data_IF_149944149898
#
_entry.id   IF_149944149898
#
_cell.length_a   1.000
_cell.length_b   1.000
_cell.length_c   1.000
_cell.angle_alpha   90.00
_cell.angle_beta   90.00
_cell.angle_gamma   90.00
#
_symmetry.space_group_name_H-M   'P 1'
#
loop_
_entity.id
_entity.type
_entity.pdbx_description
1 polymer ?
#
# COMPACT_ATOMS: atom_id res chain seq x y z
N UNK A 1 11.96 -24.75 0.07
CA UNK A 1 11.51 -23.55 0.97
C UNK A 1 10.67 -22.54 0.91
N UNK A 2 9.07 -22.60 1.35
CA UNK A 2 8.38 -21.74 0.99
C UNK A 2 8.22 -20.21 0.73
N UNK A 3 7.89 -19.66 -0.31
CA UNK A 3 7.61 -18.06 0.13
C UNK A 3 6.92 -17.39 1.12
N UNK A 4 6.35 -18.23 1.76
CA UNK A 4 5.78 -18.02 3.25
C UNK A 4 6.70 -16.98 4.27
N UNK A 5 7.71 -17.27 4.09
CA UNK A 5 8.78 -16.85 4.90
C UNK A 5 9.27 -15.51 4.91
N UNK A 6 8.94 -15.04 3.71
CA UNK A 6 9.46 -13.85 3.51
C UNK A 6 8.12 -12.56 3.52
N UNK A 7 6.87 -13.19 4.33
CA UNK A 7 5.73 -12.49 4.23
C UNK A 7 5.69 -12.43 5.56
N UNK A 8 6.21 -12.93 6.11
CA UNK A 8 6.02 -13.16 8.32
C UNK A 8 7.07 -11.78 8.41
N UNK A 9 8.17 -11.73 7.76
CA UNK A 9 9.38 -10.75 8.67
C UNK A 9 8.73 -9.45 8.37
N UNK A 10 8.36 -8.98 6.98
CA UNK A 10 7.88 -7.61 6.55
C UNK A 10 6.40 -6.78 7.36
N UNK A 11 5.45 -7.96 7.76
CA UNK A 11 4.40 -7.64 8.58
C UNK A 11 4.40 -6.46 9.25
N UNK A 12 5.92 -6.62 10.33
CA UNK A 12 5.47 -5.99 11.39
C UNK A 12 5.56 -4.57 11.93
N UNK A 13 5.72 -3.72 10.85
CA UNK A 13 6.12 -2.23 10.84
C UNK A 13 5.22 -1.97 10.18
N UNK A 14 4.65 -2.20 9.19
CA UNK A 14 3.69 -1.34 8.97
C UNK A 14 1.65 -1.69 8.64
N UNK A 15 1.62 -2.77 9.61
CA UNK A 15 0.17 -2.66 10.19
C UNK A 15 -0.40 -2.30 11.75
N UNK A 16 -0.28 -1.19 11.98
CA UNK A 16 -0.96 -0.69 12.77
C UNK A 16 -1.80 0.72 11.83
N UNK A 17 -2.69 0.40 11.02
CA UNK A 17 -3.27 1.46 10.99
C UNK A 17 -4.92 0.80 10.10
N UNK A 18 -5.95 0.88 11.69
CA UNK A 18 -7.41 1.13 11.16
C UNK A 18 -7.81 -0.42 10.59
N UNK A 19 -8.05 -1.45 11.51
CA UNK A 19 -8.78 -2.64 10.80
C UNK A 19 -10.12 -2.03 10.66
N UNK A 20 -10.65 -2.43 9.43
CA UNK A 20 -11.75 -1.52 9.26
C UNK A 20 -13.14 -1.06 9.65
N UNK A 21 -13.11 -0.30 10.40
CA UNK A 21 -14.34 -0.60 11.36
C UNK A 21 -15.73 -0.12 10.73
N UNK A 22 -17.08 -1.02 11.16
CA UNK A 22 -18.01 -0.53 10.73
C UNK A 22 -18.63 0.99 9.75
N UNK A 23 -18.85 1.11 8.98
CA UNK A 23 -19.73 2.51 8.24
C UNK A 23 -19.87 3.42 10.09
N UNK A 24 -20.59 2.93 10.45
CA UNK A 24 -20.88 3.74 11.74
C UNK A 24 -19.66 4.99 12.00
N UNK A 25 -19.13 4.28 12.38
CA UNK A 25 -17.35 5.14 12.92
C UNK A 25 -17.10 6.46 12.18
N UNK A 26 -17.93 6.84 10.97
CA UNK A 26 -18.20 8.34 10.88
C UNK A 26 -18.00 9.05 11.20
N UNK A 27 -19.14 8.73 12.32
CA UNK A 27 -19.74 9.81 12.74
C UNK A 27 -19.16 9.83 14.67
N UNK A 28 -18.47 9.02 14.81
CA UNK A 28 -17.96 9.09 16.35
C UNK A 28 -16.32 8.93 16.12
N UNK A 29 -16.15 9.22 17.95
CA UNK A 29 -14.56 9.81 17.82
C UNK A 29 -14.02 8.01 19.10
N UNK A 30 -12.87 7.86 19.00
CA UNK A 30 -12.63 7.09 20.07
C UNK A 30 -12.19 7.70 21.46
N UNK A 31 -12.69 7.98 22.43
CA UNK A 31 -11.84 8.05 23.93
C UNK A 31 -11.18 7.10 24.21
N UNK A 32 -12.01 5.58 24.53
CA UNK A 32 -10.87 4.70 25.22
C UNK A 32 -11.31 3.55 24.47
N UNK A 33 -10.99 2.49 24.87
CA UNK A 33 -10.78 0.95 23.89
C UNK A 33 -12.14 0.58 24.25
N UNK A 34 -13.01 1.30 25.10
CA UNK A 34 -14.30 0.83 25.63
C UNK A 34 -15.22 1.94 25.65
N UNK A 35 -15.11 3.07 24.74
CA UNK A 35 -15.90 4.46 24.87
C UNK A 35 -15.54 5.36 23.53
N UNK A 36 -16.45 5.64 23.33
CA UNK A 36 -16.54 6.40 21.67
C UNK A 36 -17.94 7.61 21.97
N UNK A 37 -17.65 8.95 21.35
CA UNK A 37 -18.09 10.00 21.76
C UNK A 37 -18.80 10.01 20.36
N UNK A 38 -19.91 10.48 20.09
CA UNK A 38 -20.76 11.02 18.96
C UNK A 38 -20.25 12.68 18.69
N UNK A 39 -20.08 12.64 17.34
CA UNK A 39 -19.70 13.91 17.06
C UNK A 39 -20.73 14.81 16.64
N UNK A 40 -22.04 14.28 16.43
CA UNK A 40 -22.93 15.14 16.54
C UNK A 40 -23.94 15.84 17.52
N UNK A 41 -23.55 15.24 18.41
CA UNK A 41 -24.12 15.38 19.91
C UNK A 41 -23.09 15.56 20.86
N UNK A 42 -22.15 15.19 20.87
CA UNK A 42 -20.98 15.01 21.67
C UNK A 42 -21.75 13.87 22.88
N UNK A 43 -22.43 13.08 22.63
CA UNK A 43 -23.10 12.26 23.82
C UNK A 43 -22.09 11.09 23.91
N UNK A 44 -21.04 10.43 25.13
CA UNK A 44 -20.65 9.52 25.08
C UNK A 44 -21.20 8.17 25.51
N UNK A 45 -20.85 7.47 24.79
CA UNK A 45 -21.45 5.52 24.57
C UNK A 45 -20.43 4.87 24.85
N UNK A 46 -20.65 3.99 26.09
CA UNK A 46 -19.92 2.17 26.03
C UNK A 46 -20.31 1.59 24.95
N UNK A 47 -19.29 0.94 24.74
CA UNK A 47 -19.11 -0.50 23.82
C UNK A 47 -18.45 -1.81 24.49
N UNK A 48 -18.75 -2.89 24.05
CA UNK A 48 -18.25 -4.09 25.12
C UNK A 48 -18.33 -4.63 23.07
N UNK A 49 -16.98 -5.69 23.79
CA UNK A 49 -16.60 -6.59 22.40
C UNK A 49 -16.76 -6.25 20.92
N UNK A 50 -16.22 -4.62 20.86
CA UNK A 50 -16.11 -4.12 19.54
C UNK A 50 -17.20 -4.28 18.88
N UNK A 51 -18.83 -4.34 19.75
CA UNK A 51 -20.11 -4.64 19.23
C UNK A 51 -20.21 -2.89 18.44
N UNK A 52 -20.93 -2.84 17.17
CA UNK A 52 -21.34 -1.45 16.99
C UNK A 52 -23.04 -0.75 16.73
N UNK A 53 -23.43 -1.96 17.73
CA UNK A 53 -25.11 -1.77 17.68
C UNK A 53 -25.22 -0.25 19.06
N UNK A 54 -24.63 -0.27 19.75
CA UNK A 54 -24.96 0.88 20.30
C UNK A 54 -24.78 2.48 20.27
N UNK A 55 -23.96 2.17 19.41
CA UNK A 55 -23.51 3.61 18.27
C UNK A 55 -24.63 3.63 17.55
N UNK A 56 -24.77 2.50 16.53
CA UNK A 56 -25.79 2.76 15.57
C UNK A 56 -27.37 2.77 16.28
N UNK A 57 -27.69 2.04 17.38
CA UNK A 57 -28.91 2.86 18.21
C UNK A 57 -29.30 3.71 18.41
N UNK A 58 -27.72 4.43 18.77
CA UNK A 58 -28.11 5.73 19.37
C UNK A 58 -28.30 7.23 18.08
N UNK A 59 -27.37 6.46 16.74
CA UNK A 59 -27.04 7.30 15.48
C UNK A 59 -28.83 7.36 15.51
N UNK A 60 -29.25 6.21 14.70
CA UNK A 60 -30.57 5.78 14.26
C UNK A 60 -31.47 7.05 15.04
N UNK A 61 -31.63 6.81 16.59
CA UNK A 61 -32.63 7.32 17.15
C UNK A 61 -32.41 8.95 17.58
N UNK A 62 -30.82 9.18 17.29
CA UNK A 62 -31.29 11.26 17.79
C UNK A 62 -30.45 12.04 16.24
N UNK A 63 -30.21 11.15 15.30
CA UNK A 63 -29.99 11.45 14.37
C UNK A 63 -30.42 11.49 12.74
N UNK A 64 -31.35 10.32 13.00
CA UNK A 64 -32.11 9.57 11.94
C UNK A 64 -33.46 9.74 11.58
N UNK A 65 -33.76 11.18 11.77
CA UNK A 65 -34.49 11.81 11.14
C UNK A 65 -34.30 12.82 9.85
N UNK A 66 -34.92 12.85 8.85
CA UNK A 66 -35.24 13.87 7.85
C UNK A 66 -34.75 15.02 7.71
N UNK A 67 -34.04 15.60 7.14
CA UNK A 67 -33.89 16.88 7.08
C UNK A 67 -34.58 17.18 5.42
N UNK A 68 -36.07 16.93 5.25
CA UNK A 68 -36.66 17.78 4.27
C UNK A 68 -36.88 18.93 4.92
N UNK A 69 -36.36 19.64 4.07
CA UNK A 69 -36.50 21.87 4.33
C UNK A 69 -37.08 22.62 3.25
N UNK A 70 -38.36 22.44 2.81
CA UNK A 70 -38.85 23.34 1.59
C UNK A 70 -37.75 24.00 0.87
N UNK A 71 -37.88 24.45 -0.67
CA UNK A 71 -38.51 25.26 -1.04
C UNK A 71 -39.25 25.09 -2.42
N UNK A 72 -40.34 26.43 -2.55
CA UNK A 72 -40.94 26.24 -3.62
C UNK A 72 -40.62 26.40 -4.61
N UNK A 73 -42.15 25.73 -5.34
CA UNK A 73 -41.68 25.54 -6.87
C UNK A 73 -42.09 26.80 -7.55
N UNK A 74 -40.87 27.35 -8.52
CA UNK A 74 -40.82 28.07 -9.27
C UNK A 74 -39.81 27.31 -10.53
N UNK A 75 -40.62 27.56 -11.48
CA UNK A 75 -40.23 26.67 -12.42
C UNK A 75 -39.20 27.65 -13.84
N UNK A 76 -37.88 27.09 -13.65
CA UNK A 76 -37.34 27.57 -14.97
C UNK A 76 -36.44 26.40 -15.31
N UNK A 77 -36.66 26.16 -16.81
CA UNK A 77 -36.01 25.05 -17.89
C UNK A 77 -34.17 25.97 -17.42
N UNK A 78 -33.51 24.43 -17.31
CA UNK A 78 -32.16 24.54 -17.74
C UNK A 78 -31.19 24.72 -16.25
N UNK A 79 -30.85 23.50 -15.50
CA UNK A 79 -29.84 22.96 -15.28
C UNK A 79 -29.71 21.28 -15.37
N UNK A 80 -28.76 20.89 -15.57
CA UNK A 80 -28.97 19.48 -16.12
C UNK A 80 -27.95 19.08 -14.81
N UNK A 81 -28.63 18.46 -13.60
CA UNK A 81 -28.28 18.80 -12.02
C UNK A 81 -27.00 17.48 -12.33
N UNK A 82 -27.39 16.45 -13.55
CA UNK A 82 -26.19 15.48 -13.95
C UNK A 82 -25.26 16.19 -14.38
N UNK A 83 -24.93 17.41 -15.05
CA UNK A 83 -24.15 17.77 -15.51
C UNK A 83 -22.46 18.51 -14.75
N UNK A 84 -23.58 19.29 -14.24
CA UNK A 84 -22.20 19.26 -12.07
C UNK A 84 -21.78 17.97 -11.80
N UNK A 85 -22.67 17.01 -11.62
CA UNK A 85 -22.46 15.70 -11.06
C UNK A 85 -21.28 14.97 -11.92
N UNK A 86 -21.69 14.91 -13.17
CA UNK A 86 -20.28 14.61 -13.69
C UNK A 86 -18.89 15.16 -13.93
N UNK A 87 -19.48 17.00 -13.84
CA UNK A 87 -18.26 17.71 -13.66
C UNK A 87 -17.67 17.74 -12.69
N UNK A 88 -17.92 17.45 -11.14
CA UNK A 88 -17.58 16.96 -9.83
C UNK A 88 -16.86 15.50 -9.79
N UNK A 89 -17.12 14.79 -10.21
CA UNK A 89 -16.70 13.13 -10.60
C UNK A 89 -15.28 13.45 -11.33
N UNK A 90 -15.56 14.29 -12.62
CA UNK A 90 -14.28 14.13 -13.34
C UNK A 90 -12.79 15.19 -12.64
N UNK A 91 -13.10 16.22 -11.80
CA UNK A 91 -12.95 17.22 -11.23
C UNK A 91 -12.46 16.29 -9.37
N UNK A 92 -12.93 15.58 -8.97
CA UNK A 92 -12.51 14.41 -8.03
C UNK A 92 -11.46 13.01 -8.74
N UNK A 93 -11.14 12.71 -9.95
CA UNK A 93 -10.76 12.00 -10.42
C UNK A 93 -9.35 12.56 -11.06
N UNK A 94 -9.11 13.77 -11.27
CA UNK A 94 -7.96 14.40 -11.63
C UNK A 94 -7.45 14.98 -9.87
N UNK A 95 -8.17 14.43 -9.28
CA UNK A 95 -7.72 14.99 -7.59
C UNK A 95 -7.63 13.56 -6.78
N UNK A 96 -7.06 12.53 -8.13
CA UNK A 96 -6.52 11.61 -7.58
C UNK A 96 -5.95 11.73 -6.42
N UNK A 97 -6.01 11.19 -4.91
CA UNK A 97 -4.89 10.51 -4.22
C UNK A 97 -3.87 9.76 -4.54
N UNK A 98 -2.99 9.98 -5.08
CA UNK A 98 -2.02 9.14 -5.40
C UNK A 98 -1.90 7.89 -4.71
N UNK A 99 -2.11 8.05 -2.69
CA UNK A 99 -2.01 6.55 -2.37
C UNK A 99 -3.20 6.17 -2.23
N UNK A 100 -3.92 6.16 -3.12
CA UNK A 100 -5.88 5.59 -3.37
C UNK A 100 -5.39 4.98 -4.56
N UNK A 101 -5.26 5.55 -5.70
CA UNK A 101 -4.43 4.48 -6.97
C UNK A 101 -3.26 3.59 -6.54
N UNK A 102 -2.35 3.72 -5.70
CA UNK A 102 -1.14 3.00 -4.87
C UNK A 102 -2.29 1.56 -4.71
N UNK A 103 -3.00 2.16 -3.50
CA UNK A 103 -3.94 1.12 -2.73
C UNK A 103 -4.51 0.09 -3.56
N UNK A 104 -4.96 0.74 -4.62
CA UNK A 104 -6.48 -0.13 -5.39
C UNK A 104 -5.49 -0.68 -6.50
N UNK A 105 -4.19 -0.67 -6.83
CA UNK A 105 -3.16 -1.35 -7.54
C UNK A 105 -2.79 -2.11 -6.99
N UNK A 106 -2.46 -2.09 -5.57
CA UNK A 106 -2.08 -3.80 -4.17
C UNK A 106 -3.32 -4.19 -4.69
N UNK A 107 -4.56 -4.23 -4.47
CA UNK A 107 -5.49 -4.76 -4.03
C UNK A 107 -5.76 -5.64 -5.30
N UNK A 108 -5.34 -4.84 -6.14
CA UNK A 108 -5.86 -5.77 -7.76
C UNK A 108 -4.71 -7.04 -8.35
N UNK A 109 -3.75 -6.66 -7.68
CA UNK A 109 -2.71 -7.73 -7.53
C UNK A 109 -3.09 -8.40 -6.66
N UNK A 110 -2.87 -8.53 -5.14
CA UNK A 110 -3.59 -9.86 -4.49
C UNK A 110 -4.91 -9.76 -4.63
N UNK A 111 -5.67 -10.05 -5.62
CA UNK A 111 -6.86 -10.64 -5.84
C UNK A 111 -6.43 -11.13 -6.92
N UNK A 112 -5.50 -11.21 -7.75
CA UNK A 112 -4.54 -12.43 -8.73
C UNK A 112 -4.98 -13.41 -8.48
N UNK A 113 -4.65 -14.67 -9.40
CA UNK A 113 -4.55 -15.63 -9.29
C UNK A 113 -2.98 -16.09 -9.03
N UNK A 114 -2.05 -17.01 -8.01
CA UNK A 114 -1.31 -16.70 -7.60
C UNK A 114 -0.03 -17.32 -9.39
N UNK A 115 0.99 -16.64 -9.43
CA UNK A 115 2.00 -17.41 -10.15
C UNK A 115 2.43 -18.76 -10.34
N UNK A 116 1.96 -19.43 -11.85
CA UNK A 116 2.62 -21.12 -11.46
C UNK A 116 4.39 -20.81 -11.01
N UNK A 117 4.20 -21.85 -10.04
CA UNK A 117 5.74 -22.08 -9.44
C UNK A 117 6.83 -22.10 -10.31
N UNK A 118 6.57 -22.60 -11.79
CA UNK A 118 7.69 -22.75 -12.89
C UNK A 118 8.11 -21.76 -13.95
N UNK A 119 7.27 -20.75 -13.81
CA UNK A 119 7.04 -19.67 -14.19
C UNK A 119 8.32 -18.20 -13.77
N UNK A 120 8.99 -17.76 -14.45
CA UNK A 120 10.29 -16.43 -14.35
C UNK A 120 9.54 -15.68 -13.79
N UNK A 121 9.59 -15.03 -12.54
CA UNK A 121 9.09 -13.65 -12.01
C UNK A 121 9.43 -12.83 -12.91
N UNK A 122 10.52 -12.56 -13.54
CA UNK A 122 10.64 -11.49 -14.43
C UNK A 122 10.51 -10.88 -15.56
N UNK A 123 10.17 -12.15 -16.03
CA UNK A 123 9.02 -12.84 -17.15
C UNK A 123 7.39 -11.35 -17.06
N UNK A 124 7.02 -12.27 -16.26
CA UNK A 124 5.79 -11.75 -15.40
C UNK A 124 5.42 -10.33 -15.06
N UNK A 125 6.77 -9.71 -14.47
CA UNK A 125 6.48 -8.07 -14.47
C UNK A 125 6.85 -7.80 -15.91
N UNK A 126 7.61 -7.98 -16.74
CA UNK A 126 7.89 -7.25 -17.70
C UNK A 126 6.68 -7.42 -18.93
N UNK A 127 5.84 -8.40 -18.40
CA UNK A 127 4.56 -8.60 -19.60
C UNK A 127 3.12 -7.77 -18.56
N UNK A 128 3.33 -7.43 -17.24
CA UNK A 128 2.46 -6.72 -16.67
C UNK A 128 2.60 -5.47 -15.98
N UNK A 129 3.66 -4.29 -17.09
CA UNK A 129 3.83 -3.17 -16.71
C UNK A 129 2.78 -2.05 -16.91
N UNK A 130 2.21 -2.28 -18.03
CA UNK A 130 1.29 -1.34 -18.06
C UNK A 130 -0.05 -1.78 -17.35
N UNK A 131 -0.07 -2.71 -16.55
CA UNK A 131 -1.20 -3.11 -15.54
C UNK A 131 -0.98 -3.18 -14.32
N UNK A 132 0.49 -2.74 -13.38
CA UNK A 132 1.04 -2.28 -12.77
C UNK A 132 2.70 -1.62 -12.68
N UNK A 133 2.32 -0.20 -12.95
CA UNK A 133 3.83 0.88 -13.11
C UNK A 133 4.06 1.07 -11.72
N UNK A 134 3.39 1.16 -10.94
CA UNK A 134 4.53 1.40 -9.40
C UNK A 134 4.73 0.16 -9.03
N UNK A 135 4.35 -1.15 -9.38
CA UNK A 135 4.39 -2.43 -8.19
C UNK A 135 5.34 -2.95 -9.16
N UNK A 136 5.57 -2.80 -10.88
CA UNK A 136 6.70 -3.32 -11.22
C UNK A 136 8.23 -2.75 -11.16
N UNK A 137 7.92 -1.15 -10.75
CA UNK A 137 9.62 -0.81 -10.14
C UNK A 137 9.63 -1.52 -8.84
N UNK A 138 8.64 -1.55 -8.17
CA UNK A 138 9.12 -2.16 -6.50
C UNK A 138 9.30 -3.66 -7.13
N UNK A 139 8.97 -4.44 -7.90
CA UNK A 139 8.92 -6.08 -8.26
C UNK A 139 10.47 -5.54 -8.30
N UNK A 140 11.02 -5.00 -9.57
CA UNK A 140 12.06 -5.34 -10.27
C UNK A 140 13.31 -4.63 -9.63
N UNK A 141 13.11 -3.84 -8.36
CA UNK A 141 14.35 -3.41 -7.04
C UNK A 141 14.46 -4.45 -6.74
N UNK A 142 13.17 -5.18 -5.51
CA UNK A 142 13.55 -6.15 -5.05
C UNK A 142 13.93 -7.60 -5.67
N UNK A 143 13.87 -7.59 -6.84
CA UNK A 143 14.17 -8.91 -7.31
C UNK A 143 15.35 -9.04 -8.10
N UNK A 144 16.04 -7.88 -8.10
CA UNK A 144 17.42 -7.42 -8.36
C UNK A 144 18.20 -7.49 -7.09
N UNK A 145 17.95 -7.30 -6.05
CA UNK A 145 18.51 -7.26 -4.84
C UNK A 145 19.35 -8.67 -4.43
N UNK A 146 20.45 -9.24 -3.99
CA UNK A 146 20.84 -10.50 -3.56
C UNK A 146 19.94 -10.76 -2.68
N UNK A 147 19.68 -12.03 -2.60
CA UNK A 147 19.36 -12.33 -0.99
C UNK A 147 20.02 -12.66 0.08
N UNK A 148 21.05 -12.10 -0.21
CA UNK A 148 22.37 -12.68 0.82
C UNK A 148 23.47 -12.25 0.35
N UNK A 149 24.60 -11.65 1.24
CA UNK A 149 25.77 -11.46 1.12
C UNK A 149 26.62 -11.95 0.56
N UNK A 150 26.39 -13.64 0.36
CA UNK A 150 27.54 -14.58 -0.15
C UNK A 150 28.37 -14.07 -1.48
N UNK A 151 27.50 -13.63 -2.49
CA UNK A 151 27.82 -13.05 -3.71
C UNK A 151 28.77 -12.18 -3.43
N UNK A 152 28.77 -10.87 -2.33
CA UNK A 152 29.59 -10.15 -2.45
C UNK A 152 31.04 -10.78 -1.11
N UNK A 153 30.59 -11.33 -0.44
CA UNK A 153 31.56 -12.34 0.50
C UNK A 153 32.74 -13.37 -0.72
N UNK A 154 32.36 -14.12 -1.56
CA UNK A 154 32.77 -14.74 -2.20
C UNK A 154 33.73 -14.02 -3.43
N UNK A 155 33.09 -12.33 -3.98
CA UNK A 155 33.95 -11.49 -4.40
C UNK A 155 35.13 -10.64 -3.94
N UNK A 156 34.70 -10.69 -2.81
CA UNK A 156 35.76 -10.47 -1.36
C UNK A 156 37.04 -11.60 -0.91
N UNK A 157 36.69 -12.96 -0.70
CA UNK A 157 37.87 -13.95 -1.05
C UNK A 157 38.72 -14.04 -2.10
N UNK A 158 37.90 -14.11 -3.41
CA UNK A 158 39.15 -13.75 -4.25
C UNK A 158 39.68 -13.00 -4.64
N UNK A 159 39.42 -11.63 -4.29
CA UNK A 159 40.14 -10.73 -3.89
C UNK A 159 40.93 -10.32 -2.82
N UNK A 160 40.94 -11.12 -1.74
CA UNK A 160 41.96 -11.50 -0.64
C UNK A 160 42.92 -12.20 -1.23
N UNK A 161 42.45 -13.48 -1.97
CA UNK A 161 43.58 -14.42 -2.45
C UNK A 161 44.53 -13.59 -3.35
N UNK A 162 43.98 -12.29 -4.51
CA UNK A 162 44.69 -11.83 -5.06
C UNK A 162 45.64 -10.63 -4.51
N UNK A 163 45.23 -10.49 -3.66
CA UNK A 163 46.03 -9.47 -2.87
C UNK A 163 46.96 -10.05 -1.45
N UNK A 164 46.70 -11.36 -1.11
CA UNK A 164 47.69 -12.21 -0.21
C UNK A 164 48.81 -12.78 -1.39
N UNK A 165 48.45 -12.90 -2.36
CA UNK A 165 49.47 -14.26 -3.12
C UNK A 165 50.07 -13.88 -3.92
N UNK A 166 50.05 -12.92 -4.47
CA UNK A 166 51.20 -12.29 -5.64
C UNK A 166 51.00 -10.99 -5.94
N UNK A 167 51.03 -10.36 -4.75
CA UNK A 167 51.33 -8.91 -5.01
C UNK A 167 51.28 -8.16 -3.87
N UNK A 168 52.43 -7.53 -3.12
CA UNK A 168 52.00 -6.91 -1.80
C UNK A 168 52.24 -5.38 -1.90
N UNK A 169 51.95 -4.55 -3.12
CA UNK A 169 51.78 -3.49 -3.65
C UNK A 169 51.08 -3.02 -4.57
N UNK A 170 49.92 -3.81 -4.67
CA UNK A 170 48.63 -2.85 -5.55
C UNK A 170 47.81 -1.72 -4.98
N UNK A 171 48.07 -0.91 -5.37
CA UNK A 171 46.94 0.05 -4.92
C UNK A 171 45.27 -0.18 -5.20
N UNK A 172 44.36 0.54 -4.62
CA UNK A 172 43.01 -0.18 -3.76
C UNK A 172 42.53 0.58 -5.57
N UNK A 173 42.68 1.00 -6.12
CA UNK A 173 42.04 1.49 -7.37
C UNK A 173 42.15 0.43 -8.70
N UNK A 174 43.60 -0.24 -8.68
CA UNK A 174 43.85 -0.66 -9.15
C UNK A 174 43.72 -2.54 -8.85
N UNK A 175 43.23 -2.82 -7.71
CA UNK A 175 42.78 -3.69 -7.42
C UNK A 175 40.89 -3.99 -7.63
N UNK A 176 40.10 -2.92 -7.22
CA UNK A 176 39.15 -2.57 -8.22
C UNK A 176 39.07 -2.82 -9.34
N UNK A 177 39.93 -2.34 -10.43
CA UNK A 177 39.38 -2.49 -11.84
C UNK A 177 39.67 -3.89 -12.22
N UNK A 178 40.61 -4.83 -11.38
CA UNK A 178 40.71 -6.08 -11.98
C UNK A 178 39.58 -7.09 -11.27
N UNK A 179 39.00 -6.80 -9.84
CA UNK A 179 37.93 -7.34 -10.13
C UNK A 179 36.89 -6.87 -10.39
N UNK A 180 36.43 -5.87 -11.16
CA UNK A 180 35.64 -5.60 -12.08
C UNK A 180 36.05 -6.59 -13.57
N UNK A 181 37.23 -6.31 -14.18
CA UNK A 181 37.27 -7.05 -15.16
C UNK A 181 37.11 -8.63 -14.99
N UNK A 182 37.63 -9.34 -13.68
CA UNK A 182 37.55 -10.57 -13.61
C UNK A 182 35.69 -11.12 -13.18
N UNK A 183 35.19 -9.75 -13.14
CA UNK A 183 33.74 -10.71 -13.06
C UNK A 183 32.49 -10.51 -14.51
N UNK A 184 33.29 -9.72 -15.40
CA UNK A 184 32.47 -9.43 -16.19
C UNK A 184 33.57 -9.85 -17.79
N UNK A 185 34.30 -10.82 -17.76
CA UNK A 185 35.19 -11.48 -18.65
C UNK A 185 34.71 -12.95 -18.45
#
# INVERSE_FOLDING_TARGET
>A
MSWVCWMEFCCCVIMDRSRKFSPVWNHFDLLTPNKVKCRLCSTELSYINKSTSSMLRHYRARHGGDEESADTRENTPGHNLWETFDMEVEENKRTSNATADSILEVQRYLAESNLPRKQDPLQYWKSNERAYPHLHELALKCLCSPCSSVPCERVFSKAGELVSKRRNRLGAKTLQKLLLLNKNA
#
